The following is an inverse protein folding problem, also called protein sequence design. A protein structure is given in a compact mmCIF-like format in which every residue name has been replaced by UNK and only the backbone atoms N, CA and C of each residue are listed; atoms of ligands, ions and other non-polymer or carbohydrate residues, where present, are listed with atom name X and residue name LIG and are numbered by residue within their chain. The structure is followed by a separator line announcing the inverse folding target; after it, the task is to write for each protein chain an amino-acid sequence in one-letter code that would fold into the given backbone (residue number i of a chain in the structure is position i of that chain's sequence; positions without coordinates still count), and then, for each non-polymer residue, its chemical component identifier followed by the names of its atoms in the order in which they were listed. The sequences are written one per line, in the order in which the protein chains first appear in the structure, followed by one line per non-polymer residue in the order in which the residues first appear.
data_IF_755251622201
#
_entry.id   IF_755251622201
#
_cell.length_a   1.000
_cell.length_b   1.000
_cell.length_c   1.000
_cell.angle_alpha   90.00
_cell.angle_beta   90.00
_cell.angle_gamma   90.00
#
_symmetry.space_group_name_H-M   'P 1'
#
loop_
_entity.id
_entity.type
_entity.pdbx_description
1 polymer ?
#
# COMPACT_ATOMS: atom_id res chain seq x y z
N UNK A 1 -9.92 -9.87 -27.84
CA UNK A 1 -11.08 -10.07 -26.48
C UNK A 1 -10.29 -9.82 -25.65
N UNK A 2 -9.68 -8.64 -24.78
CA UNK A 2 -8.95 -8.91 -23.34
C UNK A 2 -9.93 -7.97 -22.43
N UNK A 3 -10.46 -8.82 -21.48
CA UNK A 3 -10.99 -7.85 -20.40
C UNK A 3 -10.06 -7.51 -19.38
N UNK A 4 -10.25 -5.90 -19.23
CA UNK A 4 -9.45 -5.06 -19.09
C UNK A 4 -9.67 -4.05 -17.94
N UNK A 5 -9.42 -4.14 -16.24
CA UNK A 5 -9.63 -2.89 -15.59
C UNK A 5 -8.66 -2.06 -15.39
N UNK A 6 -8.91 -0.62 -15.73
CA UNK A 6 -7.67 0.15 -15.18
C UNK A 6 -8.20 1.56 -14.26
N UNK A 7 -7.33 1.60 -13.27
CA UNK A 7 -7.33 2.98 -12.35
C UNK A 7 -6.90 3.66 -12.37
N UNK A 8 -7.50 4.91 -12.67
CA UNK A 8 -6.78 6.46 -12.24
C UNK A 8 -6.92 7.21 -11.48
N UNK A 9 -5.75 7.89 -10.42
CA UNK A 9 -5.38 7.97 -9.49
C UNK A 9 -6.69 9.71 -9.56
N UNK A 10 -6.65 10.60 -8.23
CA UNK A 10 -7.07 11.49 -8.32
C UNK A 10 -6.10 12.44 -8.97
N UNK A 11 -4.81 12.67 -8.83
CA UNK A 11 -3.85 13.59 -9.74
C UNK A 11 -3.73 13.47 -10.99
N UNK A 12 -4.42 12.63 -11.54
CA UNK A 12 -4.95 11.73 -13.08
C UNK A 12 -6.20 12.33 -13.69
N UNK A 13 -7.19 12.16 -12.49
CA UNK A 13 -8.67 12.97 -13.12
C UNK A 13 -8.82 14.40 -12.27
N UNK A 14 -7.85 15.22 -12.14
CA UNK A 14 -7.34 16.59 -11.46
C UNK A 14 -8.44 17.65 -12.39
N UNK A 15 -8.69 17.56 -13.64
CA UNK A 15 -9.37 18.89 -14.36
C UNK A 15 -10.25 18.00 -15.52
N UNK A 16 -10.72 18.97 -15.89
CA UNK A 16 -11.68 18.38 -17.31
C UNK A 16 -11.06 17.88 -18.54
N UNK A 17 -9.64 18.83 -18.45
CA UNK A 17 -8.37 18.29 -19.83
C UNK A 17 -8.12 16.73 -19.16
N UNK A 18 -7.70 16.86 -18.29
CA UNK A 18 -7.00 15.68 -18.36
C UNK A 18 -7.96 14.16 -18.23
N UNK A 19 -9.32 14.31 -17.71
CA UNK A 19 -10.45 13.67 -18.04
C UNK A 19 -10.27 13.19 -19.14
N UNK A 20 -10.63 14.19 -20.41
CA UNK A 20 -10.67 13.94 -21.62
C UNK A 20 -9.47 13.42 -22.12
N UNK A 21 -8.02 13.87 -21.45
CA UNK A 21 -6.72 13.18 -21.60
C UNK A 21 -7.21 11.47 -22.09
N UNK A 22 -7.55 11.18 -20.40
CA UNK A 22 -7.57 9.81 -20.42
C UNK A 22 -8.62 8.30 -21.61
N UNK A 23 -9.79 9.47 -21.50
CA UNK A 23 -10.60 8.86 -22.87
C UNK A 23 -10.21 8.78 -24.04
N UNK A 24 -8.98 9.69 -24.45
CA UNK A 24 -8.54 9.95 -25.82
C UNK A 24 -7.63 8.80 -25.50
N UNK A 25 -6.99 8.34 -24.62
CA UNK A 25 -5.73 7.27 -24.35
C UNK A 25 -6.95 5.98 -24.45
N UNK A 26 -7.77 5.68 -23.93
CA UNK A 26 -8.36 4.54 -23.77
C UNK A 26 -9.30 4.31 -25.29
N UNK A 27 -9.57 5.11 -25.71
CA UNK A 27 -10.04 4.80 -27.26
C UNK A 27 -9.34 4.83 -28.20
N UNK A 28 -7.65 5.29 -27.78
CA UNK A 28 -6.71 5.26 -28.84
C UNK A 28 -5.87 3.65 -28.58
N UNK A 29 -6.09 2.94 -27.06
CA UNK A 29 -5.39 1.62 -26.77
C UNK A 29 -6.35 0.86 -27.15
N UNK A 30 -7.55 0.88 -26.99
CA UNK A 30 -8.82 0.08 -26.77
C UNK A 30 -8.65 -1.00 -28.44
N UNK A 31 -8.73 -2.13 -28.66
CA UNK A 31 -9.53 -2.80 -29.28
C UNK A 31 -10.78 -3.26 -30.10
N UNK A 32 -11.15 -3.61 -30.81
CA UNK A 32 -12.47 -3.81 -31.00
C UNK A 32 -13.47 -4.35 -30.07
N UNK A 33 -12.61 -5.00 -29.98
CA UNK A 33 -13.39 -6.67 -28.71
C UNK A 33 -13.10 -6.44 -27.36
N UNK A 34 -12.54 -5.07 -26.95
CA UNK A 34 -12.23 -5.29 -25.55
C UNK A 34 -13.06 -4.50 -24.61
N UNK A 35 -13.20 -5.43 -23.38
CA UNK A 35 -14.16 -5.20 -22.63
C UNK A 35 -13.33 -3.81 -21.33
N UNK A 36 -13.86 -3.24 -21.25
CA UNK A 36 -12.80 -1.90 -20.68
C UNK A 36 -13.74 -1.45 -19.16
N UNK A 37 -13.35 -1.67 -18.41
CA UNK A 37 -14.18 -1.10 -17.34
C UNK A 37 -12.54 0.09 -16.49
N UNK A 38 -13.02 1.57 -15.93
CA UNK A 38 -12.60 2.21 -15.38
C UNK A 38 -12.95 2.27 -13.94
N UNK A 39 -12.07 2.46 -13.53
CA UNK A 39 -12.20 2.77 -11.14
C UNK A 39 -11.57 4.40 -11.52
N UNK A 40 -12.13 4.90 -10.89
CA UNK A 40 -11.70 6.59 -10.46
C UNK A 40 -11.60 6.74 -9.30
N UNK A 41 -10.57 7.52 -8.79
CA UNK A 41 -10.64 8.39 -7.43
C UNK A 41 -11.22 9.94 -7.66
N UNK A 42 -11.59 10.29 -6.66
CA UNK A 42 -12.14 11.63 -6.48
C UNK A 42 -10.82 12.38 -7.32
N UNK A 43 -11.11 14.10 -7.52
CA UNK A 43 -10.88 14.95 -8.30
C UNK A 43 -9.31 15.68 -7.63
N UNK A 44 -8.12 15.47 -7.98
CA UNK A 44 -7.46 15.90 -7.27
C UNK A 44 -7.38 15.80 -5.43
N UNK A 45 -7.78 17.24 -5.24
CA UNK A 45 -7.48 17.14 -3.79
C UNK A 45 -8.59 17.02 -3.02
N UNK A 46 -9.71 17.01 -3.57
CA UNK A 46 -10.90 17.10 -3.24
C UNK A 46 -11.60 16.23 -2.12
N UNK A 47 -11.17 14.99 -1.36
CA UNK A 47 -11.39 14.25 -0.37
C UNK A 47 -10.18 14.93 0.63
N UNK A 48 -9.46 15.51 0.49
CA UNK A 48 -8.68 16.11 1.27
C UNK A 48 -10.00 17.63 1.77
N UNK A 49 -10.17 18.26 1.13
CA UNK A 49 -10.96 19.39 1.18
C UNK A 49 -12.30 19.07 1.32
N UNK A 50 -12.57 17.80 1.23
CA UNK A 50 -14.06 17.15 2.19
C UNK A 50 -13.85 17.00 3.59
N UNK A 51 -12.83 16.27 3.87
CA UNK A 51 -11.63 16.11 5.08
C UNK A 51 -11.91 17.03 6.30
N UNK A 52 -11.52 18.24 5.63
CA UNK A 52 -10.73 20.02 6.38
C UNK A 52 -12.11 20.29 6.55
N UNK A 53 -13.27 20.05 5.60
CA UNK A 53 -14.71 20.80 5.22
C UNK A 53 -15.39 20.02 6.75
N UNK A 54 -15.24 18.81 7.27
CA UNK A 54 -15.84 18.16 8.02
C UNK A 54 -15.35 18.75 9.59
N UNK A 55 -14.07 18.52 9.69
CA UNK A 55 -13.12 19.26 10.36
C UNK A 55 -13.22 20.65 11.35
N UNK A 56 -14.27 21.44 9.98
CA UNK A 56 -14.91 22.84 10.37
C UNK A 56 -16.33 22.51 11.34
N UNK A 57 -16.85 21.92 10.83
CA UNK A 57 -18.36 21.22 11.61
C UNK A 57 -18.02 20.49 12.66
N UNK A 58 -16.98 19.38 13.23
CA UNK A 58 -17.38 18.62 14.27
C UNK A 58 -15.88 18.43 14.55
N UNK A 59 -15.21 18.36 16.20
CA UNK A 59 -14.23 17.34 16.37
C UNK A 59 -14.27 15.95 16.25
N UNK A 60 -15.71 15.66 16.72
CA UNK A 60 -15.90 13.95 16.66
C UNK A 60 -16.12 13.19 15.76
N UNK A 61 -15.37 12.09 16.23
CA UNK A 61 -15.67 10.81 14.91
C UNK A 61 -17.34 10.10 14.20
N UNK A 62 -17.33 11.09 14.04
CA UNK A 62 -18.55 10.75 12.77
C UNK A 62 -18.47 9.91 11.62
N UNK A 63 -17.89 8.57 11.82
CA UNK A 63 -17.26 7.90 10.85
C UNK A 63 -18.35 7.30 10.01
N UNK A 64 -19.91 7.03 9.72
CA UNK A 64 -21.05 6.65 8.74
C UNK A 64 -20.96 8.34 8.23
N UNK A 65 -20.91 9.57 8.57
CA UNK A 65 -21.67 10.78 7.52
C UNK A 65 -20.24 11.07 7.30
N UNK A 66 -18.76 10.59 8.08
CA UNK A 66 -17.89 10.86 6.72
C UNK A 66 -17.96 10.14 5.80
N UNK A 67 -17.73 8.97 5.69
CA UNK A 67 -17.93 7.61 4.48
C UNK A 67 -18.53 7.97 3.51
N UNK A 68 -20.43 8.94 4.23
CA UNK A 68 -21.09 9.23 3.12
C UNK A 68 -20.42 10.83 2.15
N UNK A 69 -19.88 11.31 3.06
CA UNK A 69 -19.52 12.56 2.19
C UNK A 69 -18.25 12.42 1.30
N UNK A 70 -17.19 11.82 1.99
CA UNK A 70 -16.33 11.24 1.25
C UNK A 70 -16.72 10.61 -0.34
N UNK A 71 -17.00 9.81 -0.40
CA UNK A 71 -17.47 9.23 -1.47
C UNK A 71 -18.82 9.87 -2.38
N UNK A 72 -18.62 10.94 -2.10
CA UNK A 72 -19.49 12.03 -3.12
C UNK A 72 -18.14 12.41 -4.23
N UNK A 73 -17.17 12.74 -3.93
CA UNK A 73 -15.84 12.84 -4.63
C UNK A 73 -15.72 12.12 -5.88
N UNK A 74 -15.27 10.89 -5.75
CA UNK A 74 -15.60 9.59 -6.79
C UNK A 74 -16.77 9.68 -7.87
N UNK A 75 -18.08 9.85 -6.95
CA UNK A 75 -19.39 9.87 -7.40
C UNK A 75 -19.59 10.91 -8.58
N UNK A 76 -18.49 12.28 -8.45
CA UNK A 76 -18.49 13.47 -9.56
C UNK A 76 -17.72 13.07 -10.41
N UNK A 77 -16.38 12.19 -10.30
CA UNK A 77 -15.36 11.72 -10.95
C UNK A 77 -16.15 10.80 -12.22
N UNK A 78 -16.97 9.86 -11.79
CA UNK A 78 -17.75 9.11 -12.40
C UNK A 78 -18.20 9.60 -13.46
N UNK A 79 -19.27 10.36 -13.51
CA UNK A 79 -20.14 10.86 -13.97
C UNK A 79 -19.47 12.14 -15.26
N UNK A 80 -18.55 12.92 -14.75
CA UNK A 80 -17.84 13.46 -15.61
C UNK A 80 -17.20 12.66 -16.83
N UNK A 81 -15.93 11.52 -16.41
CA UNK A 81 -15.72 10.64 -16.98
C UNK A 81 -16.87 10.05 -18.48
N UNK A 82 -17.54 9.62 -17.78
CA UNK A 82 -18.81 9.33 -18.50
C UNK A 82 -19.49 9.91 -19.89
N UNK A 83 -19.85 11.59 -19.18
CA UNK A 83 -20.26 12.39 -19.82
C UNK A 83 -19.15 12.02 -20.94
N UNK A 84 -17.88 12.68 -20.98
CA UNK A 84 -16.69 12.61 -21.63
C UNK A 84 -16.40 11.47 -22.89
N UNK A 85 -16.68 10.18 -22.37
CA UNK A 85 -16.62 9.20 -23.00
C UNK A 85 -17.94 9.51 -24.34
N UNK A 86 -19.27 9.58 -23.93
CA UNK A 86 -20.04 9.92 -24.28
C UNK A 86 -20.36 10.61 -25.59
N UNK A 87 -19.05 12.07 -25.01
CA UNK A 87 -18.94 13.13 -26.23
C UNK A 87 -18.08 12.63 -27.57
N UNK A 88 -17.42 12.27 -26.73
CA UNK A 88 -16.62 11.14 -27.88
C UNK A 88 -17.63 10.17 -28.95
N UNK A 89 -18.58 9.42 -28.69
CA UNK A 89 -19.07 9.35 -29.39
C UNK A 89 -19.17 7.38 -28.95
N UNK A 90 -18.74 6.85 -27.62
CA UNK A 90 -18.54 6.00 -27.24
C UNK A 90 -18.96 5.92 -26.09
N UNK A 91 -20.24 4.97 -26.11
CA UNK A 91 -21.11 5.01 -24.84
C UNK A 91 -20.57 4.69 -23.47
N UNK A 92 -21.17 5.29 -22.57
CA UNK A 92 -20.52 4.57 -20.80
C UNK A 92 -21.05 4.79 -20.28
N UNK A 93 -21.55 4.28 -19.30
CA UNK A 93 -21.93 4.22 -17.92
C UNK A 93 -21.70 4.24 -16.49
N UNK A 94 -21.49 5.22 -15.13
CA UNK A 94 -20.98 5.30 -14.41
C UNK A 94 -22.03 4.41 -13.30
N UNK A 95 -21.02 3.91 -12.54
CA UNK A 95 -21.53 2.73 -11.48
C UNK A 95 -21.41 3.34 -10.48
N UNK A 96 -21.86 3.78 -9.29
CA UNK A 96 -21.22 3.77 -7.64
C UNK A 96 -20.42 2.09 -7.29
N UNK A 97 -19.81 1.72 -6.23
CA UNK A 97 -19.44 0.72 -5.65
C UNK A 97 -20.78 -0.34 -5.54
N UNK A 98 -21.41 0.42 -4.22
CA UNK A 98 -22.78 -0.98 -4.47
C UNK A 98 -23.36 -1.12 -5.64
N UNK A 99 -23.31 -0.12 -6.71
CA UNK A 99 -24.11 -0.58 -8.24
C UNK A 99 -22.88 -1.56 -9.31
N UNK A 100 -21.71 -1.35 -8.76
CA UNK A 100 -20.94 -2.60 -9.35
C UNK A 100 -20.69 -3.58 -8.27
N UNK A 101 -21.30 -4.06 -7.18
CA UNK A 101 -21.66 -5.07 -6.51
C UNK A 101 -20.68 -4.87 -5.37
N UNK A 102 -19.76 -4.24 -5.26
CA UNK A 102 -18.57 -4.19 -3.89
C UNK A 102 -19.73 -3.97 -2.24
N UNK A 103 -19.60 -5.49 -1.58
CA UNK A 103 -19.88 -5.61 -0.42
C UNK A 103 -18.67 -5.19 0.67
N UNK A 104 -18.57 -4.76 1.55
CA UNK A 104 -17.99 -4.20 2.64
C UNK A 104 -18.26 -4.63 4.15
N UNK A 105 -17.43 -4.38 4.68
CA UNK A 105 -17.62 -4.40 6.39
C UNK A 105 -18.21 -3.23 6.99
N UNK A 106 -19.09 -2.98 7.89
CA UNK A 106 -19.07 -2.11 8.96
C UNK A 106 -18.35 -1.20 9.58
N UNK A 107 -17.11 -1.13 9.33
CA UNK A 107 -16.08 -0.63 9.87
C UNK A 107 -16.22 1.18 8.99
N UNK A 108 -16.21 1.98 9.73
CA UNK A 108 -16.43 3.30 8.72
C UNK A 108 -15.17 3.70 9.12
N UNK A 109 -14.68 4.67 7.42
CA UNK A 109 -12.92 4.92 6.91
C UNK A 109 -12.38 3.69 7.12
N UNK A 110 -12.77 2.57 7.32
CA UNK A 110 -11.59 1.51 7.05
C UNK A 110 -11.98 -0.10 6.26
N UNK A 111 -13.21 0.14 5.84
CA UNK A 111 -13.96 -0.99 5.38
C UNK A 111 -13.28 -2.08 4.25
N UNK A 112 -13.67 -3.09 4.71
CA UNK A 112 -12.73 -3.89 3.77
C UNK A 112 -14.03 -4.63 2.97
N UNK A 113 -13.43 -5.05 2.10
CA UNK A 113 -14.20 -5.73 0.65
C UNK A 113 -14.34 -6.91 1.28
N UNK A 114 -15.76 -7.62 1.64
CA UNK A 114 -16.30 -8.56 1.69
C UNK A 114 -16.53 -9.83 0.69
N UNK A 115 -17.22 -9.47 -0.49
CA UNK A 115 -17.12 -9.98 -1.67
C UNK A 115 -17.44 -8.84 -2.95
N UNK A 116 -17.61 -9.05 -4.50
CA UNK A 116 -17.83 -8.58 -5.19
C UNK A 116 -18.28 -9.41 -6.39
N UNK A 117 -19.97 -8.79 -6.45
CA UNK A 117 -20.87 -9.06 -7.69
C UNK A 117 -21.13 -8.43 -8.85
N UNK A 118 -19.95 -8.38 -9.88
CA UNK A 118 -19.89 -7.81 -11.07
C UNK A 118 -21.05 -8.09 -12.45
N UNK A 119 -22.07 -8.53 -12.09
CA UNK A 119 -23.17 -8.21 -12.94
C UNK A 119 -23.57 -7.56 -13.72
N UNK A 120 -23.89 -6.26 -12.96
CA UNK A 120 -24.18 -5.48 -13.65
C UNK A 120 -23.37 -4.93 -14.24
N UNK A 121 -21.81 -4.93 -13.82
CA UNK A 121 -20.77 -4.46 -14.65
C UNK A 121 -21.02 -5.42 -16.39
N UNK A 122 -20.89 -6.38 -16.13
CA UNK A 122 -21.31 -7.34 -17.24
C UNK A 122 -21.78 -7.48 -17.99
N UNK A 123 -23.27 -7.11 -17.66
CA UNK A 123 -24.55 -6.14 -18.51
C UNK A 123 -24.22 -5.08 -18.87
N UNK A 124 -23.24 -4.34 -18.69
CA UNK A 124 -23.47 -3.10 -19.19
C UNK A 124 -22.03 -3.32 -20.59
N UNK A 125 -21.22 -4.57 -20.19
CA UNK A 125 -20.31 -4.48 -20.87
C UNK A 125 -20.95 -5.38 -22.24
N UNK A 126 -21.76 -6.21 -21.86
CA UNK A 126 -22.29 -7.01 -23.10
C UNK A 126 -22.76 -5.78 -23.99
N UNK A 127 -23.48 -4.88 -23.49
CA UNK A 127 -24.50 -3.92 -24.65
C UNK A 127 -23.27 -2.77 -25.61
N UNK A 128 -21.77 -3.67 -24.85
CA UNK A 128 -20.53 -2.47 -26.10
C UNK A 128 -19.87 -1.09 -25.19
N UNK A 129 -20.55 -1.14 -23.84
CA UNK A 129 -20.24 0.05 -23.15
C UNK A 129 -19.10 0.19 -22.47
N UNK A 130 -18.18 1.25 -22.22
CA UNK A 130 -17.33 1.17 -21.44
C UNK A 130 -17.83 1.53 -19.81
N UNK A 131 -17.63 0.84 -18.76
CA UNK A 131 -18.33 0.95 -17.35
C UNK A 131 -17.25 1.48 -16.64
N UNK A 132 -17.86 3.14 -16.15
CA UNK A 132 -16.61 3.87 -14.77
C UNK A 132 -17.41 3.40 -13.97
N UNK A 133 -16.36 3.20 -12.32
CA UNK A 133 -16.63 2.78 -11.25
C UNK A 133 -16.21 3.52 -10.42
N UNK A 134 -16.65 4.24 -9.32
CA UNK A 134 -16.38 4.43 -8.25
C UNK A 134 -15.69 3.95 -7.50
N UNK A 135 -14.47 4.23 -7.43
CA UNK A 135 -13.65 3.42 -6.27
C UNK A 135 -13.38 4.19 -4.93
N UNK A 136 -13.15 3.24 -4.12
CA UNK A 136 -12.62 3.53 -2.31
C UNK A 136 -14.43 3.21 -1.75
N UNK A 137 -15.28 2.86 -1.95
CA UNK A 137 -16.56 2.50 -2.01
C UNK A 137 -16.81 1.71 -1.83
N UNK A 138 -17.83 0.37 -1.31
CA UNK A 138 -18.62 -0.33 -0.98
C UNK A 138 -19.61 -0.06 -0.41
N UNK A 139 -20.46 -1.20 0.12
CA UNK A 139 -21.94 -0.82 0.76
C UNK A 139 -21.97 -1.96 1.46
N UNK A 140 -22.84 -1.48 2.75
CA UNK A 140 -23.23 -2.76 4.45
C UNK A 140 -23.77 -3.49 3.96
N UNK A 141 -24.45 -4.99 4.62
CA UNK A 141 -25.39 -5.38 4.59
C UNK A 141 -26.77 -4.51 5.21
N UNK A 142 -26.63 -3.83 5.58
CA UNK A 142 -27.54 -2.56 5.65
C UNK A 142 -27.99 -1.22 4.72
N UNK A 143 -26.84 -1.18 3.56
CA UNK A 143 -27.59 -0.35 2.87
C UNK A 143 -26.50 0.97 3.12
N UNK A 144 -26.06 1.14 4.11
CA UNK A 144 -24.78 2.03 4.43
C UNK A 144 -23.52 1.98 3.47
N UNK A 145 -23.19 3.36 3.05
CA UNK A 145 -21.86 3.37 2.00
C UNK A 145 -20.90 3.30 3.17
N UNK A 146 -19.92 2.87 2.88
CA UNK A 146 -18.36 2.66 3.51
C UNK A 146 -17.43 2.51 2.50
N UNK A 147 -16.40 3.65 3.35
CA UNK A 147 -15.19 3.81 2.26
C UNK A 147 -13.72 2.90 3.13
N UNK A 148 -12.92 2.43 2.17
CA UNK A 148 -12.25 0.96 2.03
C UNK A 148 -10.89 2.29 2.72
N UNK A 149 -10.37 2.90 3.40
CA UNK A 149 -9.79 3.96 3.94
C UNK A 149 -8.52 3.64 2.22
N UNK A 150 -7.44 4.50 3.08
CA UNK A 150 -5.91 5.07 1.98
C UNK A 150 -5.90 4.22 0.82
N UNK A 151 -5.50 4.09 -0.30
CA UNK A 151 -5.50 3.40 -1.68
C UNK A 151 -6.59 2.09 -1.73
N UNK A 152 -7.75 2.87 -1.11
CA UNK A 152 -9.52 1.82 -1.50
C UNK A 152 -9.47 1.98 -2.64
N UNK A 153 -9.21 2.93 -3.82
CA UNK A 153 -9.41 2.93 -5.37
C UNK A 153 -8.71 1.53 -6.05
N UNK A 154 -7.11 1.30 -6.00
CA UNK A 154 -6.53 0.74 -6.00
C UNK A 154 -7.08 -0.96 -5.54
N UNK A 155 -7.56 -1.11 -4.21
CA UNK A 155 -8.06 -2.11 -3.77
C UNK A 155 -9.45 -2.61 -4.71
N UNK A 156 -10.17 -1.30 -5.15
CA UNK A 156 -11.45 -1.34 -5.93
C UNK A 156 -11.41 -2.37 -7.22
N UNK A 157 -10.14 -1.72 -7.88
CA UNK A 157 -9.82 -2.21 -8.99
C UNK A 157 -9.21 -3.41 -9.20
N UNK A 158 -8.45 -3.85 -8.31
CA UNK A 158 -7.78 -4.99 -8.33
C UNK A 158 -9.49 -6.16 -7.88
N UNK A 159 -9.70 -6.37 -6.79
CA UNK A 159 -11.06 -7.05 -6.51
C UNK A 159 -11.60 -7.01 -7.61
N UNK A 160 -12.38 -6.12 -8.66
CA UNK A 160 -13.11 -5.89 -9.13
C UNK A 160 -12.83 -6.64 -10.41
N UNK A 161 -11.08 -6.37 -10.88
CA UNK A 161 -10.50 -7.37 -11.85
C UNK A 161 -10.75 -9.13 -11.65
N UNK A 162 -10.11 -9.11 -10.14
CA UNK A 162 -10.48 -10.62 -9.73
C UNK A 162 -11.67 -11.14 -9.32
N UNK A 163 -12.59 -10.76 -9.24
CA UNK A 163 -14.05 -11.06 -9.25
C UNK A 163 -14.80 -11.30 -10.38
N UNK A 164 -14.11 -10.37 -11.61
CA UNK A 164 -14.67 -10.51 -13.14
C UNK A 164 -13.74 -11.41 -14.12
N UNK A 165 -12.37 -11.88 -13.45
CA UNK A 165 -11.70 -12.79 -13.95
C UNK A 165 -11.20 -12.05 -15.02
N UNK A 166 -10.70 -10.64 -14.96
CA UNK A 166 -9.96 -9.83 -15.90
C UNK A 166 -8.22 -10.04 -16.34
N UNK A 167 -8.07 -10.14 -17.60
CA UNK A 167 -6.87 -10.38 -17.77
C UNK A 167 -5.69 -9.62 -17.19
N UNK A 168 -5.92 -8.38 -17.02
CA UNK A 168 -4.62 -7.69 -16.41
C UNK A 168 -5.68 -6.16 -15.55
N UNK A 169 -5.19 -5.73 -14.37
CA UNK A 169 -5.51 -4.87 -13.72
C UNK A 169 -4.47 -4.17 -14.27
N UNK A 170 -4.92 -2.61 -14.64
CA UNK A 170 -3.67 -1.32 -14.95
C UNK A 170 -3.86 -0.62 -13.50
N UNK A 171 -3.12 -0.15 -13.24
CA UNK A 171 -3.06 1.38 -11.93
C UNK A 171 -2.18 2.68 -12.94
N UNK A 172 -3.05 3.30 -13.15
CA UNK A 172 -2.43 4.65 -13.17
C UNK A 172 -2.07 5.50 -12.80
N UNK A 173 -1.07 6.09 -12.40
CA UNK A 173 -0.20 6.60 -11.48
C UNK A 173 0.58 7.85 -11.74
N UNK A 174 0.93 8.51 -11.24
CA UNK A 174 2.22 9.52 -11.17
C UNK A 174 3.75 9.17 -11.61
N UNK A 175 3.77 8.15 -11.29
CA UNK A 175 5.17 7.39 -11.57
C UNK A 175 4.80 6.21 -12.60
N UNK A 176 5.93 6.13 -13.36
CA UNK A 176 6.16 5.48 -14.59
C UNK A 176 6.27 3.47 -14.28
N UNK A 177 6.66 3.41 -13.27
CA UNK A 177 6.24 1.83 -12.47
C UNK A 177 7.13 1.51 -11.17
N UNK A 178 7.55 0.34 -10.78
CA UNK A 178 8.16 0.30 -9.84
C UNK A 178 9.41 0.22 -9.62
N UNK A 179 10.13 1.25 -8.97
CA UNK A 179 11.80 0.71 -8.95
C UNK A 179 12.62 0.30 -8.21
N UNK A 180 13.58 -0.27 -8.39
CA UNK A 180 14.63 -0.95 -7.45
C UNK A 180 14.91 0.26 -6.13
N UNK A 181 14.58 0.52 -5.84
CA UNK A 181 14.43 1.97 -4.70
C UNK A 181 14.28 3.28 -5.18
N UNK A 182 13.45 4.14 -4.39
CA UNK A 182 13.24 5.66 -4.53
C UNK A 182 14.23 6.32 -5.38
N UNK A 183 14.19 6.80 -6.57
CA UNK A 183 15.22 7.29 -7.98
C UNK A 183 15.42 8.79 -7.11
N UNK A 184 15.11 9.75 -6.23
CA UNK A 184 15.14 10.68 -5.73
C UNK A 184 15.88 10.60 -4.34
N UNK A 185 16.20 9.28 -3.86
CA UNK A 185 17.47 9.24 -3.00
C UNK A 185 18.30 8.46 -3.78
N UNK A 186 18.30 7.29 -4.05
CA UNK A 186 19.09 6.99 -5.22
C UNK A 186 19.27 6.91 -6.49
N UNK A 187 19.92 7.66 -7.69
CA UNK A 187 19.95 8.08 -9.14
C UNK A 187 20.37 7.29 -9.38
N UNK A 188 21.10 5.93 -9.06
CA UNK A 188 21.02 4.43 -10.09
C UNK A 188 19.88 3.53 -9.70
N UNK A 189 18.86 3.94 -9.02
CA UNK A 189 17.65 3.28 -9.07
C UNK A 189 17.07 2.76 -10.75
N UNK A 190 16.82 1.66 -10.99
CA UNK A 190 16.06 1.59 -11.58
C UNK A 190 14.96 0.93 -11.48
N UNK A 191 14.06 0.89 -12.91
CA UNK A 191 13.02 0.60 -13.44
C UNK A 191 12.65 -1.39 -13.28
N UNK A 192 12.04 -1.78 -12.44
CA UNK A 192 11.96 -3.01 -12.63
C UNK A 192 10.66 -3.54 -13.34
N UNK A 193 11.23 -4.44 -14.87
CA UNK A 193 10.17 -4.89 -15.46
C UNK A 193 9.12 -5.48 -14.97
N UNK A 194 9.69 -6.86 -14.14
CA UNK A 194 8.62 -7.51 -13.08
C UNK A 194 8.90 -7.65 -11.59
N UNK A 195 7.94 -7.77 -11.03
CA UNK A 195 8.43 -8.16 -9.59
C UNK A 195 6.97 -9.17 -9.09
N UNK A 196 7.41 -10.15 -8.02
CA UNK A 196 6.16 -10.93 -8.25
C UNK A 196 5.55 -10.46 -6.66
N UNK A 197 4.26 -10.48 -6.30
CA UNK A 197 3.40 -10.31 -5.64
C UNK A 197 3.62 -10.54 -4.11
N UNK A 198 4.49 -11.36 -3.97
CA UNK A 198 5.51 -11.52 -2.39
C UNK A 198 6.21 -10.09 -2.41
N UNK A 199 7.14 -10.16 -3.27
CA UNK A 199 8.18 -8.89 -3.42
C UNK A 199 7.40 -7.37 -3.07
N UNK A 200 6.53 -7.42 -3.91
CA UNK A 200 5.91 -5.66 -4.01
C UNK A 200 5.29 -5.68 -2.97
N UNK A 201 4.55 -7.00 -2.38
CA UNK A 201 3.82 -6.86 -0.96
C UNK A 201 4.46 -6.57 0.35
N UNK A 202 6.16 -6.89 0.25
CA UNK A 202 6.99 -6.66 1.44
C UNK A 202 7.52 -5.43 0.90
N UNK A 203 8.08 -4.68 -0.66
CA UNK A 203 8.38 -3.53 -0.40
C UNK A 203 7.09 -2.06 0.06
N UNK A 204 6.00 -2.47 -0.44
CA UNK A 204 4.64 -1.95 -0.08
C UNK A 204 4.68 -1.61 1.29
N UNK A 205 4.95 -2.50 1.77
CA UNK A 205 4.89 -2.67 3.92
C UNK A 205 5.88 -2.12 4.49
N UNK A 206 7.25 -2.03 3.71
CA UNK A 206 8.43 -1.56 4.15
C UNK A 206 8.57 -0.31 3.90
N UNK A 207 7.53 0.55 3.55
CA UNK A 207 7.80 1.97 2.56
C UNK A 207 7.20 2.46 1.09
N UNK A 208 7.86 1.23 0.75
CA UNK A 208 7.18 1.56 -1.01
C UNK A 208 6.13 2.54 -1.70
N UNK A 209 6.16 3.48 -1.34
CA UNK A 209 4.48 4.22 -1.76
C UNK A 209 4.02 4.03 -3.27
N UNK A 210 4.39 3.24 -4.26
CA UNK A 210 4.19 3.01 -5.45
C UNK A 210 2.56 2.44 -5.35
N UNK A 211 2.71 1.25 -4.63
CA UNK A 211 1.20 0.08 -4.50
C UNK A 211 0.65 0.45 -3.05
N UNK A 212 -0.36 -0.11 -2.87
CA UNK A 212 -0.96 0.09 -1.64
C UNK A 212 -0.98 -1.52 -1.73
N UNK A 213 -0.89 -2.21 0.31
CA UNK A 213 -0.17 -3.74 0.07
C UNK A 213 -2.07 -4.49 -0.07
N UNK A 214 -2.83 -3.98 0.14
CA UNK A 214 -3.71 -4.33 0.08
C UNK A 214 -3.99 -4.82 -1.15
N UNK A 215 -3.77 -3.34 -2.67
CA UNK A 215 -4.43 -4.04 -4.09
C UNK A 215 -3.47 -5.06 -4.22
N UNK A 216 -2.42 -5.61 -3.95
CA UNK A 216 -1.25 -6.41 -3.65
C UNK A 216 -1.95 -7.42 -3.56
N UNK A 217 -2.30 -7.78 -2.31
CA UNK A 217 -3.09 -8.44 -1.93
C UNK A 217 -3.97 -9.91 -2.39
N UNK A 218 -5.35 -8.48 -2.77
CA UNK A 218 -6.20 -9.05 -4.00
C UNK A 218 -5.82 -9.30 -4.86
N UNK A 219 -4.51 -8.47 -5.69
CA UNK A 219 -4.13 -9.48 -6.79
C UNK A 219 -3.36 -10.52 -6.49
N UNK A 220 -2.76 -10.87 -5.74
CA UNK A 220 -2.37 -12.59 -5.25
C UNK A 220 -3.60 -13.38 -4.90
N UNK A 221 -4.24 -12.93 -4.27
CA UNK A 221 -5.48 -13.65 -4.07
C UNK A 221 -6.33 -13.97 -5.08
N UNK A 222 -6.64 -13.40 -6.19
CA UNK A 222 -7.18 -13.47 -7.24
C UNK A 222 -6.37 -14.27 -8.66
N UNK A 223 -5.20 -13.98 -8.29
CA UNK A 223 -4.32 -14.09 -9.22
C UNK A 223 -4.19 -13.22 -10.33
N UNK A 224 -4.75 -11.89 -10.76
CA UNK A 224 -4.84 -11.10 -11.28
C UNK A 224 -3.69 -9.81 -11.11
N UNK A 225 -2.80 -10.42 -12.59
CA UNK A 225 -1.56 -9.38 -12.89
C UNK A 225 -1.88 -7.97 -12.64
N UNK A 226 -1.16 -7.23 -12.02
CA UNK A 226 -1.19 -5.67 -11.88
C UNK A 226 -0.25 -5.26 -13.07
N UNK A 227 -0.67 -4.16 -13.68
CA UNK A 227 0.16 -3.48 -14.64
C UNK A 227 0.27 -2.10 -13.77
N UNK A 228 1.51 -1.91 -13.21
CA UNK A 228 1.59 0.10 -12.62
C UNK A 228 2.24 0.71 -13.69
N UNK A 229 1.66 1.62 -14.23
CA UNK A 229 1.88 2.48 -15.56
C UNK A 229 1.79 3.79 -15.33
N UNK A 230 2.52 5.24 -15.58
CA UNK A 230 2.17 6.51 -15.83
C UNK A 230 0.80 6.82 -16.37
N UNK A 231 0.04 7.66 -15.48
CA UNK A 231 -0.84 8.40 -16.57
C UNK A 231 -0.37 9.15 -17.80
N UNK A 232 1.22 9.80 -17.56
CA UNK A 232 1.59 10.93 -18.04
C UNK A 232 2.81 10.57 -19.38
N UNK A 233 2.84 9.44 -19.62
CA UNK A 233 3.48 8.42 -20.71
C UNK A 233 3.38 7.39 -20.90
N UNK A 234 3.49 7.05 -22.30
CA UNK A 234 3.96 5.34 -22.67
C UNK A 234 4.52 4.30 -22.57
N UNK A 235 5.54 4.76 -21.66
CA UNK A 235 6.59 3.48 -21.09
C UNK A 235 5.73 2.40 -20.66
N UNK A 236 6.55 0.87 -20.89
CA UNK A 236 5.60 -0.19 -20.65
C UNK A 236 5.67 -0.40 -19.06
N UNK A 237 5.85 0.57 -17.94
CA UNK A 237 5.69 0.39 -16.71
C UNK A 237 5.97 -0.98 -15.97
N UNK A 238 5.84 -1.21 -15.17
CA UNK A 238 6.05 -2.83 -14.18
C UNK A 238 4.95 -3.57 -14.03
N UNK A 239 4.93 -4.99 -13.99
CA UNK A 239 4.10 -6.10 -14.03
C UNK A 239 4.33 -6.61 -12.86
N UNK A 240 2.83 -6.87 -12.17
CA UNK A 240 3.61 -7.59 -10.87
C UNK A 240 2.44 -8.31 -10.72
N UNK A 241 2.99 -10.43 -10.74
CA UNK A 241 2.22 -11.28 -10.92
C UNK A 241 2.80 -12.54 -9.61
N UNK A 242 2.08 -13.79 -10.16
CA UNK A 242 2.62 -14.66 -9.20
C UNK A 242 4.15 -15.17 -9.61
N UNK A 243 4.28 -15.13 -11.00
CA UNK A 243 6.06 -15.32 -10.75
C UNK A 243 6.68 -14.85 -12.37
N UNK A 244 8.00 -14.77 -12.63
CA UNK A 244 8.94 -13.98 -13.61
C UNK A 244 8.41 -15.01 -14.73
N UNK A 245 7.94 -14.16 -16.01
CA UNK A 245 7.84 -14.96 -17.04
C UNK A 245 9.26 -14.70 -17.98
N UNK A 246 10.58 -14.21 -17.31
CA UNK A 246 11.52 -14.04 -17.96
C UNK A 246 12.84 -13.87 -16.73
N UNK A 247 13.58 -14.94 -17.10
CA UNK A 247 14.29 -15.32 -15.72
C UNK A 247 15.60 -14.01 -15.55
N UNK A 248 15.88 -13.72 -16.46
CA UNK A 248 16.59 -12.29 -16.37
C UNK A 248 16.04 -11.04 -16.02
N UNK A 249 15.04 -11.42 -15.38
CA UNK A 249 13.79 -10.03 -14.73
C UNK A 249 14.29 -10.47 -13.00
N UNK A 250 14.75 -11.56 -13.01
CA UNK A 250 14.96 -11.67 -11.33
C UNK A 250 16.18 -12.03 -11.27
N UNK A 251 16.35 -10.47 -9.70
CA UNK A 251 16.95 -10.64 -9.44
C UNK A 251 17.35 -10.92 -7.88
N UNK A 252 18.49 -11.13 -7.37
CA UNK A 252 18.82 -11.67 -5.89
C UNK A 252 18.20 -10.15 -5.11
N UNK A 253 18.24 -9.56 -4.72
CA UNK A 253 17.56 -8.38 -4.38
C UNK A 253 16.96 -7.25 -5.16
N UNK A 254 15.57 -7.98 -4.98
CA UNK A 254 14.41 -6.57 -6.43
C UNK A 254 14.50 -5.35 -5.84
N UNK A 255 15.02 -4.77 -4.48
CA UNK A 255 15.37 -3.51 -3.79
C UNK A 255 15.16 -3.00 -2.43
N UNK A 256 15.28 -2.09 -2.65
CA UNK A 256 15.90 -1.11 -1.21
C UNK A 256 14.40 -0.33 -0.92
N UNK A 257 13.99 -0.37 0.21
CA UNK A 257 12.73 0.29 1.13
C UNK A 257 13.01 1.05 2.24
N UNK A 258 12.54 1.97 2.49
CA UNK A 258 12.51 3.19 3.76
C UNK A 258 11.35 3.52 3.97
N UNK A 259 11.63 3.85 5.46
CA UNK A 259 10.25 4.18 6.14
C UNK A 259 10.70 5.01 7.33
N UNK A 260 10.17 6.72 6.94
CA UNK A 260 10.46 7.07 8.00
C UNK A 260 9.65 7.50 8.59
N UNK A 261 8.07 6.69 8.58
CA UNK A 261 7.22 7.04 9.35
C UNK A 261 6.83 6.09 10.64
N UNK A 262 7.71 6.00 11.43
CA UNK A 262 8.53 5.00 12.37
C UNK A 262 9.17 5.22 14.16
N UNK A 263 8.39 5.24 14.98
CA UNK A 263 9.04 4.80 16.05
C UNK A 263 9.20 3.98 16.82
N UNK A 264 10.34 3.76 17.72
CA UNK A 264 11.09 2.55 18.25
C UNK A 264 10.38 2.61 19.40
N UNK A 265 9.24 1.73 19.77
CA UNK A 265 9.38 1.34 21.49
C UNK A 265 10.11 0.83 22.17
N UNK A 266 10.41 0.47 23.23
CA UNK A 266 11.44 -0.34 23.83
C UNK A 266 11.05 -0.76 25.20
N UNK A 267 10.36 -1.91 25.93
CA UNK A 267 9.96 -2.37 27.07
C UNK A 267 10.61 -2.93 27.32
N UNK A 268 11.04 -2.17 28.78
CA UNK A 268 12.84 -2.39 29.04
C UNK A 268 11.84 -4.04 30.49
N UNK A 269 12.56 -5.17 30.53
CA UNK A 269 12.54 -5.36 31.74
C UNK A 269 11.47 -5.97 32.00
N UNK A 270 10.61 -6.45 31.08
CA UNK A 270 9.25 -7.42 31.32
C UNK A 270 9.26 -8.44 31.47
N UNK A 271 8.59 -9.33 32.48
CA UNK A 271 8.44 -10.45 33.19
C UNK A 271 8.74 -11.35 31.88
N UNK A 272 9.38 -12.52 31.41
CA UNK A 272 9.47 -13.16 30.99
C UNK A 272 8.36 -14.67 30.76
N UNK A 273 7.38 -14.53 30.72
CA UNK A 273 6.35 -15.63 31.57
C UNK A 273 5.41 -15.33 29.96
N UNK A 274 4.66 -16.73 29.98
CA UNK A 274 3.02 -16.66 29.25
C UNK A 274 2.48 -15.38 29.28
N UNK A 275 1.98 -14.90 28.38
CA UNK A 275 0.52 -13.72 28.68
C UNK A 275 1.01 -12.44 28.35
N UNK A 276 2.43 -12.23 29.18
CA UNK A 276 2.97 -10.69 28.81
C UNK A 276 2.94 -9.85 27.94
N UNK A 277 3.41 -10.54 26.45
CA UNK A 277 3.05 -9.89 25.47
C UNK A 277 1.59 -9.61 24.71
N UNK A 278 0.92 -10.82 25.18
CA UNK A 278 -0.55 -10.69 24.76
C UNK A 278 -1.45 -9.90 25.24
N UNK A 279 -1.17 -9.42 26.94
CA UNK A 279 -1.50 -7.98 27.55
C UNK A 279 -0.76 -6.71 26.52
N UNK A 280 0.15 -6.64 26.27
CA UNK A 280 0.39 -5.26 26.04
C UNK A 280 -0.05 -5.12 24.64
N UNK A 281 -0.05 -6.32 23.48
CA UNK A 281 -0.59 -5.91 22.41
C UNK A 281 -1.79 -6.13 22.50
N UNK A 282 -2.81 -6.57 23.31
CA UNK A 282 -4.20 -6.15 23.28
C UNK A 282 -4.81 -5.14 24.19
N UNK A 283 -3.91 -4.28 24.92
CA UNK A 283 -4.04 -3.04 25.07
C UNK A 283 -3.88 -1.59 23.92
N UNK A 284 -2.83 -2.07 22.65
CA UNK A 284 -2.54 -1.46 21.84
C UNK A 284 -3.63 -1.53 20.89
N UNK A 285 -4.37 -2.62 20.43
CA UNK A 285 -5.15 -2.74 19.59
C UNK A 285 -6.31 -2.82 20.13
N UNK A 286 -6.90 -2.60 21.58
CA UNK A 286 -7.85 -1.95 22.39
C UNK A 286 -8.42 -0.28 21.67
N UNK A 287 -6.75 0.12 21.23
CA UNK A 287 -6.92 1.47 20.73
C UNK A 287 -6.57 1.78 19.52
N UNK A 288 -6.66 0.67 18.91
CA UNK A 288 -6.24 0.67 17.28
C UNK A 288 -4.99 1.19 16.97
N UNK A 289 -3.91 1.03 18.03
CA UNK A 289 -2.91 1.14 17.23
C UNK A 289 -2.05 0.50 16.48
N UNK A 290 -1.77 0.65 15.52
CA UNK A 290 -0.63 -0.51 15.04
C UNK A 290 0.37 -0.60 15.25
N UNK A 291 0.96 -2.18 15.12
CA UNK A 291 2.18 -2.63 15.24
C UNK A 291 2.80 -2.99 14.16
N UNK A 292 4.42 -2.58 13.86
CA UNK A 292 4.63 -3.49 12.89
C UNK A 292 5.81 -4.39 13.33
N UNK A 293 7.63 -3.84 13.28
CA UNK A 293 8.44 -4.73 13.68
C UNK A 293 8.21 -5.34 15.01
N UNK A 294 8.38 -6.57 15.60
CA UNK A 294 8.55 -7.13 16.99
C UNK A 294 9.50 -8.08 17.13
N UNK A 295 10.55 -7.41 18.16
CA UNK A 295 11.48 -7.81 18.10
C UNK A 295 11.22 -8.17 20.06
N UNK A 296 11.71 -9.31 20.37
CA UNK A 296 11.80 -9.84 21.73
C UNK A 296 13.47 -10.62 21.77
N UNK A 297 14.55 -10.02 22.56
CA UNK A 297 15.96 -10.66 22.87
C UNK A 297 15.76 -10.66 24.52
N UNK A 298 16.69 -11.76 24.43
CA UNK A 298 16.97 -12.51 25.40
C UNK A 298 18.14 -11.16 26.29
N UNK A 299 17.72 -11.14 27.29
CA UNK A 299 19.18 -10.16 28.63
C UNK A 299 19.97 -11.23 29.19
N UNK A 300 19.70 -11.88 30.00
CA UNK A 300 20.73 -12.78 30.44
C UNK A 300 19.91 -13.95 30.51
N UNK A 301 21.26 -15.26 30.20
CA UNK A 301 20.67 -16.64 30.55
C UNK A 301 20.40 -16.62 32.02
N UNK A 302 19.14 -17.10 32.24
CA UNK A 302 18.74 -17.53 33.69
C UNK A 302 17.90 -16.11 34.34
N UNK A 303 18.09 -15.32 33.62
CA UNK A 303 16.96 -14.11 34.18
C UNK A 303 15.03 -14.21 33.78
N UNK A 304 14.57 -13.76 34.51
CA UNK A 304 12.83 -13.94 34.36
C UNK A 304 12.16 -12.44 33.85
N UNK A 305 13.24 -11.81 33.00
CA UNK A 305 13.02 -10.79 31.91
C UNK A 305 13.35 -10.97 30.87
N UNK A 306 13.01 -10.02 29.90
CA UNK A 306 13.46 -9.85 28.53
C UNK A 306 12.72 -8.20 27.98
N UNK A 307 13.50 -8.02 27.05
CA UNK A 307 13.07 -6.96 26.49
C UNK A 307 12.18 -6.85 24.90
N UNK A 308 11.24 -6.22 25.11
CA UNK A 308 10.16 -6.11 23.84
C UNK A 308 10.43 -4.75 23.61
N UNK A 309 10.47 -4.62 22.12
CA UNK A 309 10.85 -3.86 21.39
C UNK A 309 10.07 -3.75 20.03
N UNK A 310 9.33 -2.92 19.75
CA UNK A 310 8.63 -2.58 18.42
C UNK A 310 8.24 -1.78 18.10
N UNK A 311 8.14 -1.65 16.89
CA UNK A 311 7.63 -0.40 15.91
C UNK A 311 6.26 0.05 15.95
N UNK A 312 5.72 1.60 15.79
CA UNK A 312 4.74 2.34 15.67
C UNK A 312 4.62 3.64 14.65
N UNK A 313 3.70 3.55 14.12
CA UNK A 313 3.42 4.41 12.87
C UNK A 313 3.64 5.94 14.12
N UNK A 314 4.36 6.98 13.31
CA UNK A 314 4.32 8.33 14.32
C UNK A 314 2.84 9.19 14.76
N UNK A 315 1.71 9.18 13.50
CA UNK A 315 1.06 9.27 14.33
C UNK A 315 0.25 8.12 15.19
N UNK A 316 0.54 7.16 15.82
CA UNK A 316 0.10 6.46 17.11
C UNK A 316 1.25 6.87 17.76
N UNK A 317 1.87 7.62 18.16
CA UNK A 317 2.97 7.91 19.26
C UNK A 317 2.18 8.12 20.04
N UNK A 318 1.66 9.22 20.25
CA UNK A 318 0.37 9.70 21.22
C UNK A 318 -0.16 8.89 21.87
N UNK A 319 -0.98 7.73 21.10
CA UNK A 319 -2.26 7.05 21.41
C UNK A 319 -1.49 5.60 22.21
N UNK A 320 -0.03 5.48 21.61
CA UNK A 320 0.91 4.70 22.17
C UNK A 320 1.32 4.56 23.52
N UNK A 321 1.87 5.80 23.78
CA UNK A 321 2.46 6.88 24.71
C UNK A 321 1.50 6.42 26.02
N UNK A 322 -0.21 7.45 25.48
CA UNK A 322 -1.04 7.35 26.71
C UNK A 322 -1.32 5.55 27.04
N UNK A 323 -1.14 4.39 25.98
CA UNK A 323 -1.71 2.89 26.58
C UNK A 323 -0.81 2.64 27.31
N UNK A 324 0.75 2.78 27.16
CA UNK A 324 2.05 2.34 27.69
C UNK A 324 2.25 2.60 29.24
N UNK A 325 1.74 3.93 29.23
CA UNK A 325 1.56 4.93 31.00
C UNK A 325 0.70 3.96 31.37
N UNK A 326 -0.56 3.74 31.00
CA UNK A 326 -1.20 3.02 31.98
C UNK A 326 -0.93 1.17 32.72
N UNK A 327 -0.06 0.94 31.21
CA UNK A 327 0.00 -0.16 31.02
C UNK A 327 0.88 -0.35 32.81
N UNK A 328 1.91 0.47 32.40
CA UNK A 328 3.49 0.36 33.52
C UNK A 328 2.85 -0.01 34.83
N UNK A 329 1.56 0.77 35.05
CA UNK A 329 0.92 0.56 36.22
C UNK A 329 0.38 -0.67 36.78
N UNK A 330 -0.26 -1.34 35.57
CA UNK A 330 -0.73 -2.81 35.88
C UNK A 330 0.55 -4.43 35.61
N UNK A 331 1.34 -3.36 34.34
CA UNK A 331 2.53 -4.73 34.78
C UNK A 331 4.03 -4.53 34.78
N UNK A 332 4.78 -5.21 35.54
CA UNK A 332 5.80 -4.82 36.21
C UNK A 332 6.63 -4.89 34.64
N UNK A 333 7.00 -3.50 34.33
CA UNK A 333 7.82 -3.41 32.92
C UNK A 333 8.89 -1.79 33.91
N UNK A 334 9.89 -2.26 33.76
CA UNK A 334 11.28 -1.44 34.43
C UNK A 334 11.08 -0.20 34.05
N UNK A 335 11.06 -0.06 32.18
CA UNK A 335 11.08 1.05 31.55
C UNK A 335 10.14 1.06 29.99
N UNK A 336 9.66 2.11 29.75
CA UNK A 336 9.38 2.67 28.82
C UNK A 336 9.47 3.66 28.02
N UNK A 337 10.35 3.11 26.40
CA UNK A 337 11.30 4.45 26.15
C UNK A 337 10.83 4.40 24.94
N UNK A 338 10.34 5.84 24.49
CA UNK A 338 9.86 6.17 22.88
C UNK A 338 10.76 6.65 22.30
N UNK A 339 11.36 6.47 21.13
CA UNK A 339 12.18 6.93 20.29
C UNK A 339 11.66 7.56 19.06
N UNK A 340 11.53 8.79 18.78
CA UNK A 340 10.59 9.33 17.71
C UNK A 340 11.54 9.34 16.32
N UNK A 341 13.25 9.44 16.51
CA UNK A 341 14.13 9.82 16.08
C UNK A 341 14.91 8.50 14.97
N UNK A 342 14.08 7.83 14.13
CA UNK A 342 14.00 6.32 13.99
C UNK A 342 13.86 6.33 12.47
N UNK A 343 14.54 5.57 11.78
CA UNK A 343 13.72 4.90 10.20
C UNK A 343 14.15 3.66 10.08
N UNK A 344 13.85 3.07 9.36
CA UNK A 344 13.24 1.58 8.62
C UNK A 344 14.38 1.95 7.34
N UNK A 345 15.40 0.79 6.96
CA UNK A 345 15.87 0.86 5.96
C UNK A 345 15.71 -1.04 5.30
N UNK A 346 14.99 -1.22 4.37
CA UNK A 346 15.14 -2.54 4.63
C UNK A 346 15.41 -3.07 2.88
N UNK A 347 16.18 -4.24 2.54
CA UNK A 347 15.67 -5.17 1.28
C UNK A 347 15.18 -6.03 1.03
N UNK A 348 15.47 -6.21 -0.09
CA UNK A 348 13.66 -7.28 0.03
C UNK A 348 14.56 -8.13 -1.34
N UNK A 349 13.91 -9.13 -1.35
CA UNK A 349 14.06 -10.09 -2.65
C UNK A 349 14.15 -11.39 -2.92
N UNK A 350 13.37 -12.03 -3.16
CA UNK A 350 13.33 -13.47 -3.53
C UNK A 350 14.57 -14.18 -3.40
N UNK A 351 15.33 -13.62 -4.42
CA UNK A 351 16.46 -14.39 -4.35
C UNK A 351 17.75 -14.41 -3.04
N UNK A 352 17.17 -13.93 -2.00
CA UNK A 352 18.07 -14.26 -0.82
C UNK A 352 18.07 -15.67 -0.67
N UNK A 353 16.58 -16.27 -0.55
CA UNK A 353 16.31 -17.08 0.39
C UNK A 353 17.87 -18.59 -0.53
N UNK A 354 18.23 -18.74 0.36
CA UNK A 354 19.25 -20.07 0.29
C UNK A 354 20.57 -19.81 -0.02
N UNK A 355 20.55 -18.29 -0.19
CA UNK A 355 22.18 -17.52 -0.25
C UNK A 355 22.91 -16.77 0.53
N UNK A 356 24.10 -17.69 1.06
CA UNK A 356 24.74 -17.01 2.17
C UNK A 356 25.35 -15.69 1.65
N UNK A 357 25.58 -14.68 2.77
CA UNK A 357 26.17 -13.62 2.63
C UNK A 357 25.66 -12.39 2.70
N UNK A 358 24.46 -12.32 2.15
CA UNK A 358 23.40 -10.93 1.62
C UNK A 358 23.11 -9.79 3.19
N UNK A 359 22.68 -11.03 4.11
CA UNK A 359 22.86 -9.85 5.08
C UNK A 359 24.16 -9.42 5.70
N UNK A 360 25.28 -10.12 5.75
CA UNK A 360 26.64 -9.79 5.99
C UNK A 360 27.04 -8.51 5.12
N UNK A 361 27.32 -8.89 4.02
CA UNK A 361 27.19 -7.38 2.84
C UNK A 361 26.30 -6.24 3.31
N UNK A 362 25.40 -6.04 3.72
CA UNK A 362 24.42 -5.11 4.09
C UNK A 362 24.91 -4.46 5.47
N UNK A 363 25.32 -5.84 6.10
CA UNK A 363 25.98 -4.95 7.68
C UNK A 363 27.25 -4.48 7.12
N UNK A 364 27.93 -4.93 6.79
CA UNK A 364 29.34 -4.55 5.97
C UNK A 364 29.09 -3.06 5.80
N UNK A 365 28.52 -2.74 4.71
CA UNK A 365 27.78 -1.46 3.74
C UNK A 365 27.37 -0.27 5.04
N UNK A 366 27.11 -0.65 5.65
CA UNK A 366 26.64 0.21 6.84
C UNK A 366 27.27 0.42 7.27
N UNK A 367 28.40 -0.32 7.68
CA UNK A 367 29.58 -0.50 8.71
C UNK A 367 30.25 0.21 8.25
N UNK A 368 30.65 0.40 6.90
CA UNK A 368 31.77 1.24 6.30
C UNK A 368 31.27 2.92 6.46
N UNK A 369 30.08 3.02 6.07
CA UNK A 369 29.92 4.34 6.02
C UNK A 369 29.19 4.81 7.74
N UNK A 370 29.88 3.65 8.55
CA UNK A 370 29.34 4.39 9.90
C UNK A 370 27.80 4.42 10.45
N UNK A 371 26.71 3.82 9.84
CA UNK A 371 25.67 3.69 10.23
C UNK A 371 25.50 2.69 11.29
N UNK A 372 25.13 3.25 12.76
CA UNK A 372 24.83 2.33 13.56
C UNK A 372 23.16 1.68 13.50
N UNK A 373 23.17 -0.08 13.43
CA UNK A 373 22.22 -1.11 13.38
C UNK A 373 21.91 -0.89 14.70
N UNK A 374 20.35 -0.53 15.18
CA UNK A 374 19.94 -0.62 16.61
C UNK A 374 19.17 -2.04 16.69
N UNK A 375 18.34 -2.18 16.02
CA UNK A 375 17.11 -3.20 15.57
C UNK A 375 17.56 -4.04 13.88
N UNK A 376 17.35 -5.46 14.42
CA UNK A 376 17.52 -6.37 12.67
C UNK A 376 16.29 -7.18 12.91
N UNK A 377 15.03 -7.00 12.09
CA UNK A 377 14.69 -7.71 11.97
C UNK A 377 14.44 -8.25 10.37
N UNK A 378 13.92 -9.89 10.21
CA UNK A 378 14.09 -10.57 8.96
C UNK A 378 12.70 -11.18 8.61
N UNK A 379 12.11 -11.61 7.41
CA UNK A 379 11.11 -12.09 6.74
C UNK A 379 12.10 -13.01 6.00
N UNK A 380 11.20 -14.03 5.19
CA UNK A 380 11.89 -14.80 3.79
C UNK A 380 12.20 -14.37 3.51
N UNK A 381 11.77 -13.20 3.15
CA UNK A 381 12.61 -12.13 1.68
C UNK A 381 12.66 -10.97 1.75
N UNK A 382 12.92 -10.49 3.22
CA UNK A 382 13.08 -9.27 3.67
C UNK A 382 14.50 -9.36 4.71
N UNK A 383 15.26 -8.50 4.76
CA UNK A 383 16.18 -7.76 6.13
C UNK A 383 15.87 -6.39 5.97
N UNK A 384 15.46 -5.91 7.59
CA UNK A 384 15.55 -4.90 8.06
C UNK A 384 16.15 -4.24 8.80
N UNK A 385 16.52 -3.00 8.68
CA UNK A 385 17.28 -2.49 9.86
C UNK A 385 16.95 -1.08 10.63
N UNK A 386 16.85 -0.73 11.73
CA UNK A 386 16.21 0.25 12.06
C UNK A 386 17.63 0.73 12.65
N UNK A 387 17.84 2.36 12.09
CA UNK A 387 18.92 3.22 12.01
C UNK A 387 18.33 4.28 12.53
N UNK A 388 19.06 6.02 12.91
CA UNK A 388 18.84 7.19 12.81
C UNK A 388 17.70 7.52 11.34
N UNK A 389 17.22 8.30 11.87
CA UNK A 389 16.23 8.55 10.62
C UNK A 389 17.28 9.80 10.07
N UNK A 390 18.13 10.75 10.84
CA UNK A 390 19.44 11.45 9.74
C UNK A 390 20.39 10.81 8.79
N UNK A 391 20.25 9.37 8.67
CA UNK A 391 21.16 7.93 8.56
C UNK A 391 20.58 7.63 7.29
N UNK A 392 19.27 7.99 7.31
CA UNK A 392 18.34 6.81 6.08
C UNK A 392 18.33 6.77 4.42
N UNK A 393 18.49 8.02 4.64
CA UNK A 393 18.77 8.08 3.15
C UNK A 393 20.40 7.75 2.66
N UNK A 394 21.55 7.96 3.68
CA UNK A 394 22.71 7.43 3.09
C UNK A 394 22.44 6.12 3.15
N UNK A 395 22.27 5.27 4.03
CA UNK A 395 21.51 3.62 4.65
C UNK A 395 21.31 3.20 2.76
N UNK A 396 20.19 3.86 2.60
CA UNK A 396 19.55 3.71 1.53
C UNK A 396 20.58 3.97 0.02
N UNK A 397 21.02 4.80 -0.03
CA UNK A 397 22.25 4.85 -1.36
C UNK A 397 23.06 3.98 -1.36
N UNK A 398 24.12 3.67 -0.52
CA UNK A 398 24.98 2.90 -0.03
C UNK A 398 24.93 1.58 -0.09
N UNK A 399 23.57 1.07 0.01
CA UNK A 399 23.09 -0.74 0.64
C UNK A 399 22.29 -0.67 -1.20
N UNK A 400 21.93 0.33 -2.26
CA UNK A 400 21.22 0.11 -2.74
C UNK A 400 22.61 0.21 -3.98
N UNK A 401 23.53 0.99 -4.33
CA UNK A 401 24.62 0.65 -4.87
C UNK A 401 25.42 -0.45 -4.23
N UNK A 402 25.80 -1.04 -3.58
CA UNK A 402 26.86 -2.14 -3.23
C UNK A 402 25.79 -3.49 -2.88
N UNK A 403 24.71 -3.44 -3.51
CA UNK A 403 23.80 -4.75 -3.84
C UNK A 403 23.05 -4.96 -4.67
N UNK A 404 22.60 -3.82 -5.48
CA UNK A 404 21.85 -4.11 -6.29
C UNK A 404 22.73 -3.61 -7.69
N UNK A 405 23.96 -2.66 -7.82
CA UNK A 405 24.68 -2.67 -8.87
C UNK A 405 25.67 -3.20 -9.40
N UNK A 406 26.37 -3.46 -8.09
CA UNK A 406 27.63 -3.86 -8.28
C UNK A 406 27.92 -5.71 -8.54
N UNK A 407 26.30 -6.57 -8.59
CA UNK A 407 25.79 -7.52 -8.73
C UNK A 407 25.44 -7.31 -10.47
N UNK A 408 25.41 -6.88 -11.39
CA UNK A 408 25.84 -6.25 -12.68
C UNK A 408 26.66 -6.51 -13.25
N UNK A 409 27.61 -7.58 -12.90
CA UNK A 409 28.73 -8.05 -13.73
C UNK A 409 28.39 -8.56 -14.69
#
# INVERSE_FOLDING_TARGET
MALIVKKFGGSSVATPEKIFNIVDRVLREKQADDKIVLVVSAMGDTTDDLVALAKQVTSKPYGREMDRLLSTGEQVTIALMAMAFNERGQESVSLTGDQAGITSSDTFNKGRILGVDPNRVFEALDEGKIVVVAGFQGITEYGDMVTLGRGGSDTTAVALAGAMKADVCEIFTDVDGVYSTDPRVAKEAFKLEEVTYGEMLEMARLGAGVMQPRAVEMGFRYGVPIHVRSTFSDKPGTIIREDYTVEANKHVITGVADDTNTAKVALVGVENKPGVAATVFKALAARNVDVDMIVQSIRSVGEPKTDLIFTVAMDDVVLAREVLEELQKAVDIEAVNIDEKMAKVSIIGAGMLGQPGVAAQMFDILSQEGINIEIISTSEISISCLVAEDRVKDAVRVIHNGLLLDQRG
#
